data_IF_464648402506
#
_entry.id   IF_464648402506
#
_cell.length_a   1.000
_cell.length_b   1.000
_cell.length_c   1.000
_cell.angle_alpha   90.00
_cell.angle_beta   90.00
_cell.angle_gamma   90.00
#
_symmetry.space_group_name_H-M   'P 1'
#
loop_
_entity.id
_entity.type
_entity.pdbx_description
1 polymer ?
#
# COMPACT_ATOMS: atom_id res chain seq x y z
N UNK A 1 -0.48 -6.48 -4.88
CA UNK A 1 -1.27 -5.89 -5.27
C UNK A 1 -2.54 -7.46 -4.86
N UNK A 2 -3.27 -7.26 -4.43
CA UNK A 2 -4.38 -8.43 -4.21
C UNK A 2 -5.27 -8.44 -4.94
N UNK A 3 -5.63 -9.68 -5.62
CA UNK A 3 -6.99 -10.02 -6.15
C UNK A 3 -7.36 -10.93 -5.83
N UNK A 4 -8.90 -11.13 -5.35
CA UNK A 4 -9.57 -12.52 -5.40
C UNK A 4 -10.09 -12.69 -6.56
N UNK A 5 -9.71 -14.55 -6.54
CA UNK A 5 -10.02 -15.08 -7.86
C UNK A 5 -11.51 -15.54 -7.85
N UNK A 6 -12.19 -15.81 -6.34
CA UNK A 6 -13.02 -16.67 -5.68
C UNK A 6 -13.73 -15.93 -4.51
N UNK A 7 -14.86 -16.45 -4.02
CA UNK A 7 -15.16 -16.34 -2.69
C UNK A 7 -14.10 -16.96 -1.76
N UNK A 8 -13.59 -15.93 -0.77
CA UNK A 8 -12.27 -16.83 0.37
C UNK A 8 -10.78 -17.09 -0.88
N UNK A 9 -10.93 -16.95 -1.82
CA UNK A 9 -9.67 -17.49 -2.28
C UNK A 9 -8.76 -15.72 -3.13
N UNK A 10 -7.55 -15.92 -2.90
CA UNK A 10 -6.87 -14.87 -2.88
C UNK A 10 -5.69 -14.72 -3.44
N UNK A 11 -4.85 -14.05 -4.30
CA UNK A 11 -3.69 -14.15 -4.88
C UNK A 11 -2.68 -12.64 -4.37
N UNK A 12 -1.77 -12.71 -4.55
CA UNK A 12 -0.53 -11.77 -3.97
C UNK A 12 0.09 -11.45 -5.02
N UNK A 13 0.05 -10.26 -5.70
CA UNK A 13 1.70 -10.23 -6.18
C UNK A 13 2.49 -8.84 -5.91
N UNK A 14 3.49 -8.77 -6.11
CA UNK A 14 4.13 -7.03 -5.47
C UNK A 14 3.70 -6.16 -6.89
N UNK A 15 3.40 -4.88 -6.03
CA UNK A 15 2.50 -4.03 -7.21
C UNK A 15 3.66 -3.73 -7.89
N UNK A 16 3.57 -3.60 -9.10
CA UNK A 16 5.05 -2.87 -10.73
C UNK A 16 5.75 -1.84 -10.01
N UNK A 17 4.61 -0.42 -9.68
CA UNK A 17 4.93 0.96 -9.45
C UNK A 17 6.17 0.47 -8.10
N UNK A 18 5.77 -0.20 -6.99
CA UNK A 18 6.72 -0.69 -5.91
C UNK A 18 8.16 -1.57 -6.30
N UNK A 19 7.80 -2.13 -7.45
CA UNK A 19 9.03 -2.79 -7.62
C UNK A 19 9.81 -2.50 -8.67
N UNK A 20 9.54 -1.32 -9.32
CA UNK A 20 10.28 -0.54 -9.92
C UNK A 20 11.65 -0.46 -9.69
N UNK A 21 12.92 -0.52 -10.35
CA UNK A 21 14.19 -0.39 -9.46
C UNK A 21 14.18 1.55 -9.22
N UNK A 22 13.71 2.10 -9.95
CA UNK A 22 13.53 3.75 -9.98
C UNK A 22 12.78 4.39 -8.77
N UNK A 23 11.92 3.55 -8.51
CA UNK A 23 11.06 4.12 -7.32
C UNK A 23 12.26 3.66 -5.71
N UNK A 24 11.69 4.36 -4.23
CA UNK A 24 12.98 5.11 -3.51
C UNK A 24 12.68 3.16 -2.90
N UNK A 25 11.15 2.65 -2.35
CA UNK A 25 11.22 1.09 -1.85
C UNK A 25 12.15 0.04 -2.37
N UNK A 26 11.69 -0.22 -3.93
CA UNK A 26 12.67 -0.97 -4.16
C UNK A 26 14.48 -1.20 -4.64
N UNK A 27 14.71 0.12 -4.19
CA UNK A 27 15.67 0.73 -4.27
C UNK A 27 16.47 0.46 -2.98
N UNK A 28 15.94 0.24 -1.98
CA UNK A 28 16.31 -0.33 -0.12
C UNK A 28 16.32 -1.53 -0.72
N UNK A 29 15.30 -2.66 -1.30
CA UNK A 29 14.94 -3.89 -1.46
C UNK A 29 16.40 -4.14 -2.28
N UNK A 30 16.74 -3.44 -3.28
CA UNK A 30 17.85 -3.92 -4.09
C UNK A 30 18.90 -3.26 -4.07
N UNK A 31 19.34 -2.37 -3.30
CA UNK A 31 20.84 -1.62 -3.07
C UNK A 31 20.86 -1.74 -1.73
N UNK A 32 20.20 -1.56 -0.46
CA UNK A 32 20.69 -1.25 0.88
C UNK A 32 20.06 -2.38 1.56
N UNK A 33 19.41 -2.77 1.66
CA UNK A 33 18.81 -4.08 2.48
C UNK A 33 19.53 -5.30 1.97
N UNK A 34 19.62 -6.01 0.87
CA UNK A 34 20.57 -6.90 0.50
C UNK A 34 22.04 -6.98 1.39
N UNK A 35 22.31 -6.44 1.98
CA UNK A 35 24.08 -6.40 2.88
C UNK A 35 23.49 -6.65 3.89
N UNK A 36 22.38 -6.29 4.38
CA UNK A 36 21.89 -6.13 6.04
C UNK A 36 21.46 -7.68 5.81
N UNK A 37 22.10 -8.39 6.77
CA UNK A 37 21.76 -9.77 7.26
C UNK A 37 19.96 -9.64 8.04
N UNK A 38 19.17 -8.60 7.81
CA UNK A 38 18.69 -8.56 8.69
C UNK A 38 17.19 -8.78 7.43
N UNK A 39 16.11 -9.59 7.64
CA UNK A 39 15.21 -9.70 6.62
C UNK A 39 14.16 -8.47 7.00
N UNK A 40 13.88 -7.53 5.91
CA UNK A 40 12.89 -6.74 5.72
C UNK A 40 11.27 -7.15 5.76
N UNK A 41 10.50 -6.67 7.10
CA UNK A 41 9.44 -6.79 6.84
C UNK A 41 8.28 -5.39 6.72
N UNK A 42 7.37 -5.61 5.50
CA UNK A 42 6.74 -4.49 4.71
C UNK A 42 5.84 -4.14 5.85
N UNK A 43 5.48 -3.65 6.21
CA UNK A 43 4.09 -2.77 6.45
C UNK A 43 3.02 -2.16 6.01
N UNK A 44 2.08 -2.16 5.61
CA UNK A 44 1.02 -1.25 4.46
C UNK A 44 -0.87 -1.73 4.74
N UNK A 45 -1.49 -0.90 4.03
CA UNK A 45 -2.49 -0.91 3.50
C UNK A 45 -2.73 -1.61 2.42
N UNK A 46 -3.95 -2.80 2.25
CA UNK A 46 -3.99 -3.21 0.93
C UNK A 46 -4.66 -2.13 0.37
N UNK A 47 -4.54 -2.23 -1.09
CA UNK A 47 -5.35 -1.53 -1.79
C UNK A 47 -6.50 -1.29 -2.30
N UNK A 48 -7.08 -2.89 -1.33
CA UNK A 48 -8.70 -2.75 -1.47
C UNK A 48 -9.37 -2.91 0.19
N UNK A 49 -11.13 -3.07 -0.13
CA UNK A 49 -11.41 -3.77 1.08
C UNK A 49 -11.09 -4.94 1.09
N UNK A 50 -10.67 -5.43 2.74
CA UNK A 50 -10.41 -7.07 3.00
C UNK A 50 -11.56 -7.16 4.00
N UNK A 51 -12.66 -7.84 3.81
CA UNK A 51 -13.69 -8.29 5.29
C UNK A 51 -12.77 -9.07 6.22
N UNK A 52 -13.44 -8.76 7.29
CA UNK A 52 -12.87 -9.41 8.46
C UNK A 52 -12.40 -11.16 8.38
N UNK A 53 -13.48 -11.96 7.96
CA UNK A 53 -13.80 -12.82 7.76
C UNK A 53 -12.41 -13.82 6.70
N UNK A 54 -12.19 -12.93 5.89
CA UNK A 54 -11.58 -13.13 4.49
C UNK A 54 -9.74 -13.06 4.92
N UNK A 55 -9.51 -12.41 5.22
CA UNK A 55 -8.17 -11.46 6.19
C UNK A 55 -6.79 -12.88 6.48
N UNK A 56 -7.41 -13.85 7.09
CA UNK A 56 -6.57 -15.29 7.26
C UNK A 56 -6.56 -15.75 5.51
N UNK A 57 -7.32 -15.95 4.49
CA UNK A 57 -7.01 -16.15 3.41
C UNK A 57 -6.10 -15.31 2.72
N UNK A 58 -6.14 -13.77 2.74
CA UNK A 58 -5.13 -12.67 2.47
C UNK A 58 -3.66 -13.26 2.80
N UNK A 59 -3.58 -13.52 3.83
CA UNK A 59 -2.49 -13.52 4.87
C UNK A 59 -1.84 -14.92 4.23
N UNK A 60 -2.17 -15.92 3.88
CA UNK A 60 -1.94 -17.13 3.38
C UNK A 60 -1.45 -16.91 2.06
N UNK A 61 -2.48 -16.23 1.20
CA UNK A 61 -2.02 -15.38 -0.27
C UNK A 61 -0.66 -15.11 -0.12
N UNK A 62 -0.11 -13.73 0.55
CA UNK A 62 0.68 -13.15 0.89
C UNK A 62 1.73 -13.87 0.83
N UNK A 63 1.74 -15.01 2.32
CA UNK A 63 2.70 -16.16 2.52
C UNK A 63 3.02 -17.38 1.20
N UNK A 64 2.05 -17.78 0.59
CA UNK A 64 2.17 -18.24 -0.74
C UNK A 64 3.02 -17.72 -1.69
N UNK A 65 2.87 -16.05 -1.91
CA UNK A 65 3.50 -15.65 -2.61
C UNK A 65 4.82 -15.22 -2.26
N UNK A 66 5.42 -15.96 -1.12
CA UNK A 66 6.45 -15.56 -0.40
C UNK A 66 6.90 -14.06 -0.37
N UNK A 67 6.00 -13.24 -0.16
CA UNK A 67 6.15 -11.67 0.31
C UNK A 67 6.00 -11.66 1.66
N UNK A 68 7.28 -10.93 2.07
CA UNK A 68 7.56 -10.70 3.79
C UNK A 68 6.41 -9.17 3.77
N UNK A 69 5.03 -9.46 4.35
CA UNK A 69 4.64 -8.38 4.59
C UNK A 69 3.53 -8.71 5.45
N UNK A 70 3.02 -7.30 6.16
CA UNK A 70 1.85 -7.36 6.89
C UNK A 70 1.03 -6.75 6.90
N UNK A 71 -0.40 -7.08 6.34
CA UNK A 71 -1.40 -6.01 6.02
C UNK A 71 -1.82 -4.80 7.55
N UNK A 72 -1.63 -3.46 6.88
CA UNK A 72 -3.14 -2.92 8.23
C UNK A 72 -4.20 -3.03 7.36
N UNK A 73 -4.95 -3.58 7.82
CA UNK A 73 -6.14 -3.23 7.70
C UNK A 73 -7.10 -2.32 8.32
N UNK A 74 -7.86 -1.23 8.10
CA UNK A 74 -8.37 -0.29 7.91
C UNK A 74 -9.96 -0.26 7.21
N UNK A 75 -10.98 0.77 7.94
CA UNK A 75 -12.24 0.93 7.05
C UNK A 75 -12.32 1.61 6.31
N UNK A 76 -12.66 1.34 5.06
CA UNK A 76 -12.43 2.15 3.72
C UNK A 76 -13.20 3.16 3.87
N UNK A 77 -13.97 4.09 4.90
CA UNK A 77 -13.72 5.55 5.16
C UNK A 77 -12.60 6.04 5.61
N UNK A 78 -12.20 5.24 6.52
CA UNK A 78 -10.41 5.98 7.32
C UNK A 78 -9.37 5.84 6.30
N UNK A 79 -9.58 5.12 5.42
CA UNK A 79 -8.57 4.87 4.13
C UNK A 79 -8.89 5.79 3.28
N UNK A 80 -10.12 6.22 2.99
CA UNK A 80 -10.20 7.17 2.27
C UNK A 80 -9.74 8.35 2.89
N UNK A 81 -10.56 8.94 4.13
CA UNK A 81 -9.69 10.19 4.64
C UNK A 81 -8.66 10.26 4.83
N UNK A 82 -8.19 9.27 5.38
CA UNK A 82 -6.22 9.59 5.64
C UNK A 82 -5.81 9.55 3.62
N UNK A 83 -5.98 8.51 3.22
CA UNK A 83 -4.86 8.90 1.75
C UNK A 83 -5.51 10.09 0.95
N UNK A 84 -7.01 10.05 0.45
CA UNK A 84 -7.44 11.24 -0.25
C UNK A 84 -7.71 12.23 -0.13
N UNK A 85 -7.96 12.27 1.09
CA UNK A 85 -8.64 13.59 1.93
C UNK A 85 -7.23 14.44 2.52
N UNK A 86 -6.38 13.57 2.92
CA UNK A 86 -5.16 14.09 3.99
C UNK A 86 -4.16 14.21 3.66
N UNK A 87 -3.52 13.05 2.61
CA UNK A 87 -2.25 13.15 2.04
C UNK A 87 -1.91 13.54 0.67
N UNK A 88 -3.30 12.91 0.10
CA UNK A 88 -3.18 13.95 -1.35
C UNK A 88 -4.28 14.99 -1.74
N UNK A 89 -5.08 15.16 -0.37
CA UNK A 89 -5.82 16.45 -0.86
C UNK A 89 -5.41 17.62 0.06
N UNK A 90 -4.22 17.34 0.92
CA UNK A 90 -3.63 18.42 1.48
C UNK A 90 -2.12 18.51 1.42
N UNK A 91 -1.38 17.51 1.75
CA UNK A 91 -0.04 17.33 1.95
C UNK A 91 1.06 17.54 0.44
N UNK A 92 0.26 16.41 0.00
CA UNK A 92 0.90 16.46 -1.82
C UNK A 92 0.47 18.03 -2.62
N UNK A 93 -0.54 18.87 -2.61
CA UNK A 93 -0.62 20.46 -3.09
C UNK A 93 0.28 20.98 -2.23
N UNK A 94 0.39 21.11 -1.07
CA UNK A 94 1.33 21.74 0.02
C UNK A 94 2.81 21.66 -0.57
N UNK A 95 3.27 20.10 -0.34
CA UNK A 95 4.45 19.72 -0.34
C UNK A 95 5.06 20.21 -2.28
N UNK A 96 4.20 20.19 -3.49
CA UNK A 96 4.45 20.36 -4.56
C UNK A 96 4.05 22.32 -4.66
N UNK A 97 3.91 22.60 -4.03
CA UNK A 97 3.50 24.18 -3.77
C UNK A 97 2.35 24.48 -4.86
N UNK A 98 1.57 23.94 -4.55
CA UNK A 98 -0.04 23.87 -5.89
C UNK A 98 -0.69 23.70 -5.01
N UNK A 99 -0.90 24.82 -4.02
CA UNK A 99 -1.79 25.09 -3.05
C UNK A 99 -2.74 26.13 -4.04
N UNK A 100 -2.76 26.62 -4.77
CA UNK A 100 -3.96 28.03 -5.07
C UNK A 100 -4.60 26.81 -6.22
N UNK A 101 -4.66 25.84 -6.68
CA UNK A 101 -5.17 24.98 -8.05
C UNK A 101 -6.67 24.31 -6.97
N UNK A 102 -6.35 24.10 -5.70
CA UNK A 102 -7.34 23.29 -5.02
C UNK A 102 -8.17 24.38 -3.99
N UNK A 103 -8.33 25.35 -3.81
CA UNK A 103 -8.29 25.76 -2.85
C UNK A 103 -10.14 26.78 -3.74
N UNK A 104 -10.81 26.28 -4.51
CA UNK A 104 -11.55 26.39 -5.07
C UNK A 104 -12.96 25.55 -4.71
N UNK A 105 -12.77 25.39 -3.73
CA UNK A 105 -14.23 24.17 -3.06
C UNK A 105 -14.00 25.01 -1.43
N UNK A 106 -14.19 26.11 -1.72
CA UNK A 106 -14.92 27.10 -0.66
C UNK A 106 -15.18 28.52 -0.46
N UNK A 107 -16.17 28.25 -1.53
CA UNK A 107 -17.08 29.76 -1.29
C UNK A 107 -18.30 29.55 -1.35
#
# INVERSE_FOLDING_TARGET
RLERIAESEWTAVWDEEIARPEVSISRYLAVGVRKLNCPVLFIGSPHCFVPRAERPAVEAALAAARINCVCAYTEPSIAHRFYQGYCKGSLWPIMHNVIDVYNHASA
#
